data_IF_434311710518
#
_entry.id   IF_434311710518
#
_cell.length_a   1.000
_cell.length_b   1.000
_cell.length_c   1.000
_cell.angle_alpha   90.00
_cell.angle_beta   90.00
_cell.angle_gamma   90.00
#
_symmetry.space_group_name_H-M   'P 1'
#
loop_
_entity.id
_entity.type
_entity.pdbx_description
1 polymer ?
#
# COMPACT_ATOMS: atom_id res chain seq x y z
N UNK A 1 -23.49 22.86 -40.86
CA UNK A 1 -23.10 23.95 -40.20
C UNK A 1 -21.75 23.61 -40.15
N UNK A 2 -20.44 23.91 -40.50
CA UNK A 2 -19.47 22.93 -40.82
C UNK A 2 -18.68 24.12 -39.17
N UNK A 3 -18.54 23.38 -38.21
CA UNK A 3 -17.87 23.82 -36.77
C UNK A 3 -15.87 23.81 -38.05
N UNK A 4 -15.51 25.07 -37.49
CA UNK A 4 -14.62 25.50 -37.90
C UNK A 4 -13.71 25.13 -36.75
N UNK A 5 -13.04 24.23 -36.80
CA UNK A 5 -11.90 23.61 -35.76
C UNK A 5 -10.72 24.88 -36.25
N UNK A 6 -10.67 25.43 -34.82
CA UNK A 6 -9.40 26.42 -34.65
C UNK A 6 -8.59 25.21 -34.47
N UNK A 7 -7.03 25.52 -35.59
CA UNK A 7 -5.64 25.05 -34.92
C UNK A 7 -4.59 25.78 -33.84
N UNK A 8 -4.67 25.15 -33.32
CA UNK A 8 -3.47 24.90 -31.72
C UNK A 8 -2.28 25.50 -32.06
N UNK A 9 -1.70 26.35 -31.51
CA UNK A 9 -0.07 26.85 -31.37
C UNK A 9 0.68 25.98 -30.85
N UNK A 10 1.92 26.08 -31.05
CA UNK A 10 3.17 25.01 -30.75
C UNK A 10 2.96 25.17 -29.24
N UNK A 11 2.32 26.17 -28.64
CA UNK A 11 2.27 26.33 -26.89
C UNK A 11 1.41 25.98 -26.33
N UNK A 12 0.22 26.04 -27.36
CA UNK A 12 -0.70 25.38 -26.75
C UNK A 12 -1.11 23.64 -26.76
N UNK A 13 0.14 23.21 -27.19
CA UNK A 13 0.58 21.78 -26.89
C UNK A 13 1.05 21.14 -26.35
N UNK A 14 1.90 22.16 -25.36
CA UNK A 14 2.75 21.92 -24.51
C UNK A 14 2.37 22.47 -23.26
N UNK A 15 2.29 21.09 -22.38
CA UNK A 15 2.27 21.52 -20.91
C UNK A 15 3.15 21.57 -19.93
N UNK A 16 3.90 22.95 -19.84
CA UNK A 16 5.05 22.85 -19.21
C UNK A 16 5.34 22.96 -17.58
N UNK A 17 6.23 22.20 -16.79
CA UNK A 17 6.30 22.11 -15.45
C UNK A 17 7.12 23.61 -15.09
N UNK A 18 6.26 24.44 -14.54
CA UNK A 18 6.95 25.42 -14.12
C UNK A 18 8.46 25.17 -12.58
N UNK A 19 9.57 25.30 -13.15
CA UNK A 19 10.56 24.09 -12.02
C UNK A 19 11.28 25.37 -10.96
N UNK A 20 10.61 26.69 -11.22
CA UNK A 20 11.16 27.71 -10.20
C UNK A 20 10.16 27.66 -9.16
N UNK A 21 9.30 26.50 -9.09
CA UNK A 21 7.86 26.28 -7.85
C UNK A 21 9.05 25.08 -7.00
N UNK A 22 9.88 24.84 -6.94
CA UNK A 22 10.67 24.00 -6.21
C UNK A 22 12.11 24.47 -5.58
N UNK A 23 12.07 24.01 -4.20
CA UNK A 23 13.70 24.40 -3.57
C UNK A 23 14.55 23.22 -3.48
N UNK A 24 14.53 22.54 -4.56
CA UNK A 24 15.34 21.03 -4.81
C UNK A 24 16.11 21.58 -5.98
N UNK A 25 17.08 20.82 -6.14
CA UNK A 25 17.23 20.82 -7.75
C UNK A 25 17.25 19.27 -8.21
N UNK A 26 17.35 18.29 -7.57
CA UNK A 26 17.20 17.22 -8.09
C UNK A 26 15.96 16.37 -6.78
N UNK A 27 15.17 14.89 -7.33
CA UNK A 27 14.25 14.20 -6.42
C UNK A 27 15.03 13.23 -5.50
N UNK A 28 16.48 12.98 -5.93
CA UNK A 28 17.42 12.44 -4.65
C UNK A 28 17.27 13.15 -3.54
N UNK A 29 17.07 14.68 -3.03
CA UNK A 29 17.11 15.33 -2.00
C UNK A 29 16.15 15.23 -1.45
N UNK A 30 14.98 14.47 -1.97
CA UNK A 30 13.56 14.31 -1.29
C UNK A 30 13.91 13.16 -0.44
N UNK A 31 13.25 13.81 0.55
CA UNK A 31 12.77 11.87 1.72
C UNK A 31 11.59 11.12 0.22
N UNK A 32 11.33 9.24 0.36
CA UNK A 32 11.27 8.88 0.18
C UNK A 32 9.24 9.09 0.10
N UNK A 33 8.31 9.30 -0.41
CA UNK A 33 7.12 9.65 0.40
C UNK A 33 6.54 8.00 0.87
N UNK A 34 6.07 8.43 1.70
CA UNK A 34 5.41 7.41 2.47
C UNK A 34 3.71 7.17 2.66
N UNK A 35 3.74 5.98 2.80
CA UNK A 35 2.10 5.54 1.81
C UNK A 35 2.11 5.43 0.23
N UNK A 36 0.99 6.01 0.17
CA UNK A 36 0.21 5.62 -1.24
C UNK A 36 -0.29 6.84 -1.54
N UNK A 37 -0.05 7.49 -2.68
CA UNK A 37 -0.89 8.43 -3.29
C UNK A 37 -2.51 7.93 -3.69
N UNK A 38 -3.09 9.35 -3.63
CA UNK A 38 -4.35 8.88 -4.24
C UNK A 38 -5.31 8.02 -3.76
N UNK A 39 -5.00 7.49 -3.12
CA UNK A 39 -5.55 5.67 -2.52
C UNK A 39 -6.20 5.94 -0.98
N UNK A 40 -7.30 6.93 -0.87
CA UNK A 40 -7.31 7.26 0.48
C UNK A 40 -8.15 6.52 0.80
N UNK A 41 -9.28 6.28 0.11
CA UNK A 41 -10.37 4.76 0.87
C UNK A 41 -9.60 3.53 0.80
N UNK A 42 -8.34 3.08 0.32
CA UNK A 42 -7.78 2.21 0.29
C UNK A 42 -7.33 2.07 1.70
N UNK A 43 -6.40 3.05 1.70
CA UNK A 43 -5.64 3.02 3.11
C UNK A 43 -6.95 3.13 4.57
N UNK A 44 -7.70 3.99 4.34
CA UNK A 44 -8.79 3.61 5.54
C UNK A 44 -9.06 1.88 6.04
N UNK A 45 -9.37 1.50 4.79
CA UNK A 45 -10.04 0.26 4.26
C UNK A 45 -8.76 -0.99 5.05
N UNK A 46 -7.69 -0.34 5.20
CA UNK A 46 -6.52 -1.33 5.33
C UNK A 46 -6.30 -1.09 7.06
N UNK A 47 -6.23 0.41 7.55
CA UNK A 47 -6.33 0.46 8.29
C UNK A 47 -7.19 -0.38 9.48
N UNK A 48 -8.35 0.16 9.30
CA UNK A 48 -9.83 -0.46 10.01
C UNK A 48 -9.71 -1.93 10.47
N UNK A 49 -9.00 -2.84 8.95
CA UNK A 49 -9.34 -4.21 8.64
C UNK A 49 -7.82 -4.44 9.72
N UNK A 50 -6.83 -3.93 10.07
CA UNK A 50 -5.53 -4.52 11.25
C UNK A 50 -6.27 -4.33 12.24
N UNK A 51 -7.32 -2.97 12.79
CA UNK A 51 -8.01 -2.54 13.81
C UNK A 51 -9.26 -3.92 14.44
N UNK A 52 -9.32 -4.59 13.58
CA UNK A 52 -10.55 -5.89 14.06
C UNK A 52 -9.40 -6.59 14.71
N UNK A 53 -10.06 -6.64 16.21
CA UNK A 53 -8.99 -8.20 16.97
C UNK A 53 -10.30 -9.05 17.16
N UNK A 54 -10.30 -9.61 15.99
CA UNK A 54 -11.67 -11.00 15.96
C UNK A 54 -11.02 -11.69 14.98
N UNK A 55 -10.95 -12.96 15.25
CA UNK A 55 -10.77 -13.93 14.25
C UNK A 55 -12.29 -14.06 13.34
N UNK A 56 -11.68 -14.33 12.60
CA UNK A 56 -12.70 -14.48 10.96
C UNK A 56 -12.91 -13.44 10.10
N UNK A 57 -12.26 -12.60 10.40
CA UNK A 57 -12.14 -11.40 9.59
C UNK A 57 -10.91 -11.14 8.46
N UNK A 58 -11.30 -11.01 7.62
CA UNK A 58 -9.85 -10.94 6.75
C UNK A 58 -10.27 -9.90 5.60
N UNK A 59 -9.04 -9.13 5.07
CA UNK A 59 -9.04 -7.87 4.30
C UNK A 59 -8.56 -8.40 2.81
N UNK A 60 -9.30 -8.39 1.54
CA UNK A 60 -9.14 -8.46 0.17
C UNK A 60 -9.22 -7.24 -0.39
N UNK A 61 -7.87 -6.88 -1.24
CA UNK A 61 -7.46 -6.07 -2.00
C UNK A 61 -7.47 -6.21 -3.46
N UNK A 62 -8.76 -5.02 -4.07
CA UNK A 62 -8.54 -5.20 -5.75
C UNK A 62 -7.91 -3.57 -6.04
N UNK A 63 -7.33 -4.04 -7.62
CA UNK A 63 -7.21 -3.08 -8.41
C UNK A 63 -6.91 -3.10 -9.82
N UNK A 64 -6.50 -2.30 -10.46
CA UNK A 64 -5.57 -2.74 -11.79
C UNK A 64 -3.95 -2.98 -11.34
N UNK A 65 -3.39 -4.24 -12.15
CA UNK A 65 -1.91 -4.44 -11.87
C UNK A 65 -0.97 -3.30 -12.02
N UNK A 66 0.37 -3.35 -11.76
CA UNK A 66 1.04 -2.06 -11.10
C UNK A 66 0.40 -0.62 -10.24
N UNK A 67 -0.55 -1.12 -9.94
CA UNK A 67 -0.93 -0.12 -9.37
C UNK A 67 -0.03 0.04 -7.35
N UNK A 68 0.88 -0.70 -7.49
CA UNK A 68 1.52 -1.01 -6.22
C UNK A 68 0.90 -1.56 -4.80
N UNK A 69 -0.43 -2.21 -5.31
CA UNK A 69 -1.31 -3.10 -4.11
C UNK A 69 -0.18 -3.23 -2.79
N UNK A 70 0.55 -4.65 -3.11
CA UNK A 70 1.26 -5.52 -2.83
C UNK A 70 2.11 -4.36 -1.86
N UNK A 71 2.71 -3.78 -2.36
CA UNK A 71 3.96 -2.84 -2.00
C UNK A 71 2.97 -2.11 -1.10
N UNK A 72 2.09 -1.51 -1.08
CA UNK A 72 1.39 -0.64 -0.12
C UNK A 72 1.19 -1.23 0.66
N UNK A 73 0.22 -2.84 1.01
CA UNK A 73 -0.02 -3.32 1.77
C UNK A 73 1.58 -3.81 2.87
N UNK A 74 2.01 -4.28 2.42
CA UNK A 74 3.54 -4.54 2.72
C UNK A 74 4.14 -3.49 3.56
N UNK A 75 3.70 -1.88 2.93
CA UNK A 75 4.43 -1.10 3.85
C UNK A 75 3.43 -1.09 4.92
N UNK A 76 2.20 -0.64 5.58
CA UNK A 76 1.05 -0.95 6.27
C UNK A 76 1.13 -1.42 7.52
N UNK A 77 1.83 -3.01 7.24
CA UNK A 77 1.90 -4.26 7.57
C UNK A 77 3.35 -4.00 8.45
N UNK A 78 3.94 -3.80 7.61
CA UNK A 78 5.61 -3.36 8.66
C UNK A 78 5.84 -2.48 9.59
N UNK A 79 4.88 -0.80 8.78
CA UNK A 79 4.58 0.00 10.28
C UNK A 79 4.11 -0.32 11.17
N UNK A 80 2.66 -1.15 11.22
CA UNK A 80 2.12 -1.70 12.19
C UNK A 80 2.58 -2.63 13.31
N UNK A 81 3.77 -3.28 12.53
CA UNK A 81 3.94 -4.54 13.41
C UNK A 81 5.55 -4.01 14.16
N UNK A 82 5.87 -2.94 14.11
CA UNK A 82 6.77 -2.28 14.67
C UNK A 82 6.23 -1.75 16.10
N UNK A 83 5.00 -1.61 16.33
CA UNK A 83 4.40 -1.04 17.38
C UNK A 83 3.88 -2.54 18.10
N UNK A 84 4.24 -3.68 17.68
CA UNK A 84 3.45 -5.21 18.20
C UNK A 84 4.23 -5.59 19.33
N UNK A 85 3.60 -6.45 20.10
CA UNK A 85 4.32 -7.38 20.71
C UNK A 85 4.58 -8.81 20.00
N UNK A 86 6.00 -9.31 20.34
CA UNK A 86 6.45 -9.99 19.66
C UNK A 86 5.87 -11.45 19.56
N UNK A 87 5.56 -11.93 18.45
CA UNK A 87 4.58 -13.12 18.19
C UNK A 87 5.39 -14.31 18.94
N UNK A 88 4.61 -15.29 19.55
CA UNK A 88 4.68 -16.24 19.99
C UNK A 88 5.11 -17.30 19.14
N UNK A 89 6.49 -18.74 19.22
CA UNK A 89 6.97 -19.13 19.04
C UNK A 89 6.22 -20.46 18.47
N UNK A 90 5.51 -21.06 17.52
CA UNK A 90 4.94 -22.02 17.24
C UNK A 90 5.48 -23.76 17.24
N UNK A 91 5.80 -24.45 18.02
CA UNK A 91 5.99 -26.15 17.75
C UNK A 91 4.94 -26.91 17.60
N UNK A 92 5.35 -27.81 16.95
CA UNK A 92 4.71 -29.46 17.29
C UNK A 92 5.49 -30.49 17.81
N UNK A 93 5.16 -30.75 19.18
CA UNK A 93 5.06 -31.68 19.82
C UNK A 93 4.57 -32.81 19.71
N UNK A 94 5.31 -34.21 19.84
CA UNK A 94 4.85 -35.43 19.54
C UNK A 94 3.29 -35.73 20.72
N UNK A 95 2.85 -35.91 20.58
CA UNK A 95 1.49 -36.63 21.06
C UNK A 95 1.05 -38.12 21.54
N UNK A 96 2.09 -38.51 22.50
CA UNK A 96 2.40 -39.77 23.11
C UNK A 96 1.10 -40.95 23.23
N UNK A 97 -0.38 -39.57 23.57
CA UNK A 97 -1.65 -40.88 23.93
C UNK A 97 -1.86 -40.92 22.28
N UNK A 98 -1.44 -40.70 21.07
CA UNK A 98 -2.13 -40.55 19.46
C UNK A 98 -1.01 -39.64 18.75
N UNK A 99 -0.31 -40.41 18.30
CA UNK A 99 0.88 -39.89 17.72
C UNK A 99 1.01 -39.81 16.37
N UNK A 100 -0.29 -40.18 15.73
CA UNK A 100 -0.68 -39.31 14.25
C UNK A 100 -1.45 -37.71 14.42
N UNK A 101 -1.61 -37.58 15.70
CA UNK A 101 -1.86 -36.50 15.88
C UNK A 101 -0.88 -35.33 16.83
N UNK A 102 -0.08 -35.15 16.15
CA UNK A 102 1.26 -33.78 16.62
C UNK A 102 -0.24 -32.80 17.39
N UNK A 103 0.51 -32.31 19.04
CA UNK A 103 0.00 -31.17 19.07
C UNK A 103 0.63 -29.64 19.26
N UNK A 104 0.11 -28.98 18.85
CA UNK A 104 0.47 -27.79 18.52
C UNK A 104 0.50 -26.81 19.85
N UNK A 105 1.81 -26.11 20.14
CA UNK A 105 2.13 -25.26 21.12
C UNK A 105 2.03 -23.68 20.91
#
# INVERSE_FOLDING_TARGET
MTESVTALTADQLVRSCNTDVFDFESTEELEGLKGVIGQQRATRAISFGMDVDSPGYHVFAMGQAGTGRIASIKSFLRDRAEDEDVLSDWCYVNNFDNPDQPRAL
#
